data_IF_718680488324
#
_entry.id   IF_718680488324
#
_cell.length_a   1.000
_cell.length_b   1.000
_cell.length_c   1.000
_cell.angle_alpha   90.00
_cell.angle_beta   90.00
_cell.angle_gamma   90.00
#
_symmetry.space_group_name_H-M   'P 1'
#
loop_
_entity.id
_entity.type
_entity.pdbx_description
1 polymer ?
#
# COMPACT_ATOMS: atom_id res chain seq x y z
N UNK A 1 -12.03 -18.88 -18.41
CA UNK A 1 -13.11 -18.19 -18.78
C UNK A 1 -12.87 -17.80 -17.02
N UNK A 2 -12.37 -16.43 -16.69
CA UNK A 2 -12.63 -15.27 -15.87
C UNK A 2 -13.58 -14.45 -16.71
N UNK A 3 -14.53 -14.51 -16.44
CA UNK A 3 -15.76 -13.41 -17.08
C UNK A 3 -15.47 -11.78 -17.15
N UNK A 4 -15.07 -11.44 -18.34
CA UNK A 4 -14.30 -10.54 -18.30
C UNK A 4 -14.83 -9.06 -18.31
N UNK A 5 -16.48 -9.53 -18.63
CA UNK A 5 -17.67 -7.95 -19.23
C UNK A 5 -18.16 -7.09 -18.25
N UNK A 6 -17.54 -7.27 -16.80
CA UNK A 6 -17.66 -6.33 -15.55
C UNK A 6 -17.09 -5.90 -14.64
N UNK A 7 -16.12 -5.63 -15.02
CA UNK A 7 -15.16 -4.47 -14.36
C UNK A 7 -15.75 -2.60 -15.17
N UNK A 8 -16.41 -2.31 -14.38
CA UNK A 8 -17.01 -1.30 -14.60
C UNK A 8 -16.56 0.09 -13.43
N UNK A 9 -15.81 0.68 -13.85
CA UNK A 9 -15.59 1.90 -12.78
C UNK A 9 -16.52 2.58 -13.34
N UNK A 10 -16.76 3.21 -12.06
CA UNK A 10 -18.04 4.69 -12.00
C UNK A 10 -17.73 5.31 -10.74
N UNK A 11 -17.16 6.56 -10.46
CA UNK A 11 -17.05 7.30 -9.26
C UNK A 11 -16.45 6.63 -8.15
N UNK A 12 -14.93 6.69 -8.18
CA UNK A 12 -13.89 6.14 -7.23
C UNK A 12 -12.67 5.34 -7.48
N UNK A 13 -12.12 5.21 -8.73
CA UNK A 13 -11.67 4.25 -9.48
C UNK A 13 -10.98 2.48 -8.79
N UNK A 14 -11.71 1.46 -9.58
CA UNK A 14 -10.87 0.82 -9.53
C UNK A 14 -9.72 0.32 -10.50
N UNK A 15 -8.89 0.75 -9.45
CA UNK A 15 -7.20 0.15 -10.64
C UNK A 15 -6.52 -1.11 -10.80
N UNK A 16 -7.14 -2.02 -11.42
CA UNK A 16 -6.68 -3.28 -11.99
C UNK A 16 -5.33 -3.34 -12.42
N UNK A 17 -5.25 -2.21 -13.00
CA UNK A 17 -3.65 -2.40 -13.90
C UNK A 17 -3.46 -0.79 -14.44
N UNK A 18 -3.32 0.21 -14.00
CA UNK A 18 -2.47 1.30 -14.68
C UNK A 18 -0.91 1.41 -14.91
N UNK A 19 -0.43 -0.06 -13.78
CA UNK A 19 0.88 -0.45 -13.88
C UNK A 19 1.04 -1.08 -15.28
N UNK A 20 1.45 -0.20 -16.07
CA UNK A 20 1.90 -0.55 -17.55
C UNK A 20 3.27 -1.92 -17.60
N UNK A 21 2.83 -3.26 -17.86
CA UNK A 21 3.93 -4.19 -17.56
C UNK A 21 5.52 -3.66 -18.34
N UNK A 22 5.98 -2.47 -18.61
CA UNK A 22 6.76 -2.02 -18.95
C UNK A 22 7.57 -0.97 -18.54
N UNK A 23 7.38 -0.30 -17.00
CA UNK A 23 8.31 0.71 -16.27
C UNK A 23 9.27 -0.18 -15.42
N UNK A 24 11.05 -0.57 -16.04
CA UNK A 24 11.90 -0.86 -15.52
C UNK A 24 12.42 -0.86 -14.38
N UNK A 25 12.14 0.91 -13.93
CA UNK A 25 12.42 1.27 -12.80
C UNK A 25 10.91 1.38 -11.39
N UNK A 26 10.24 0.21 -11.47
CA UNK A 26 9.03 0.49 -10.52
C UNK A 26 10.17 0.49 -9.34
N UNK A 27 10.11 1.61 -8.83
CA UNK A 27 10.73 1.68 -7.53
C UNK A 27 9.84 1.38 -6.16
N UNK A 28 8.88 0.76 -6.48
CA UNK A 28 7.82 0.81 -5.40
C UNK A 28 7.82 -0.43 -4.77
N UNK A 29 8.30 -0.68 -3.42
CA UNK A 29 8.25 -1.95 -2.81
C UNK A 29 6.39 -2.60 -2.06
N UNK A 30 5.82 -1.46 -2.86
CA UNK A 30 4.12 -2.19 -2.41
C UNK A 30 3.28 -1.77 -3.44
N UNK A 31 2.34 -2.74 -3.67
CA UNK A 31 1.39 -2.58 -4.97
C UNK A 31 0.31 -2.25 -4.50
N UNK A 32 -1.05 -1.30 -3.72
CA UNK A 32 -1.87 -1.60 -3.60
C UNK A 32 -3.11 -1.42 -4.45
N UNK A 33 -4.10 -2.73 -4.40
CA UNK A 33 -5.61 -2.68 -5.26
C UNK A 33 -6.26 -1.34 -5.28
N UNK A 34 -5.87 -0.79 -4.25
CA UNK A 34 -7.00 0.65 -4.08
C UNK A 34 -5.75 1.87 -3.02
N UNK A 35 -5.48 2.47 -4.17
CA UNK A 35 -4.73 3.79 -3.60
C UNK A 35 -5.61 4.99 -2.62
N UNK A 36 -6.83 4.71 -2.77
CA UNK A 36 -7.79 5.49 -1.90
C UNK A 36 -8.28 4.34 -1.38
N UNK A 37 -8.75 4.92 -0.23
CA UNK A 37 -9.71 3.88 0.90
C UNK A 37 -10.60 4.15 0.68
N UNK A 38 -11.61 3.18 1.02
CA UNK A 38 -13.43 3.41 1.32
C UNK A 38 -13.80 3.98 2.35
N UNK A 39 -13.98 5.32 2.36
CA UNK A 39 -14.36 6.09 3.71
C UNK A 39 -15.42 5.63 4.92
N UNK A 40 -16.45 4.42 4.65
CA UNK A 40 -16.96 3.55 5.30
C UNK A 40 -17.29 2.33 5.30
N UNK A 41 -17.50 1.81 6.12
CA UNK A 41 -17.56 -0.05 6.16
C UNK A 41 -18.40 -0.02 5.07
N UNK A 42 -19.93 0.20 5.00
CA UNK A 42 -20.53 -0.09 3.93
C UNK A 42 -20.27 0.04 2.57
N UNK A 43 -19.22 1.16 2.30
CA UNK A 43 -18.71 1.12 0.26
C UNK A 43 -17.73 -0.07 0.77
N UNK A 44 -16.61 -0.10 1.71
CA UNK A 44 -15.71 -1.52 1.80
C UNK A 44 -16.31 -2.64 1.90
N UNK A 45 -17.84 -3.04 2.12
CA UNK A 45 -18.32 -4.27 2.09
C UNK A 45 -19.02 -4.13 0.37
N UNK A 46 -19.08 -3.37 -0.55
CA UNK A 46 -19.17 -3.08 -1.59
C UNK A 46 -18.38 -3.36 -2.83
N UNK A 47 -17.17 -3.23 -2.80
CA UNK A 47 -16.05 -3.35 -3.22
C UNK A 47 -15.93 -4.88 -3.70
N UNK A 48 -16.01 -4.61 -5.25
CA UNK A 48 -15.73 -6.20 -5.65
C UNK A 48 -14.67 -6.83 -5.51
N UNK A 49 -13.40 -5.76 -5.18
CA UNK A 49 -11.82 -6.25 -5.41
C UNK A 49 -11.66 -5.75 -3.53
N UNK A 50 -10.77 -7.18 -2.92
CA UNK A 50 -10.72 -6.99 -1.75
C UNK A 50 -9.45 -5.99 -1.41
N UNK A 51 -9.28 -4.96 -0.37
CA UNK A 51 -8.13 -4.03 0.15
C UNK A 51 -6.74 -5.07 0.10
N UNK A 52 -6.22 -4.98 -0.66
CA UNK A 52 -4.95 -5.93 -0.81
C UNK A 52 -3.75 -5.30 -1.33
N UNK A 53 -1.96 -5.93 -0.77
CA UNK A 53 -0.98 -5.74 -1.05
C UNK A 53 -0.08 -6.59 -1.23
N UNK A 54 0.59 -6.06 -2.32
CA UNK A 54 1.62 -6.90 -2.73
C UNK A 54 2.98 -6.44 -2.41
N UNK A 55 3.48 -6.63 -1.22
CA UNK A 55 4.39 -5.81 -0.76
C UNK A 55 6.14 -7.16 -0.98
N UNK A 56 7.09 -6.47 -1.50
CA UNK A 56 8.60 -7.14 -1.37
C UNK A 56 9.83 -6.67 -0.79
N UNK A 57 9.26 -7.52 0.38
CA UNK A 57 10.19 -6.77 2.12
C UNK A 57 11.81 -6.29 2.03
N UNK A 58 12.51 -7.39 1.08
CA UNK A 58 13.68 -7.48 0.52
C UNK A 58 14.22 -6.77 -0.80
N UNK A 59 13.50 -6.21 -1.28
CA UNK A 59 13.65 -5.48 -2.57
C UNK A 59 15.11 -4.75 -2.17
N UNK A 60 16.29 -4.98 -3.06
CA UNK A 60 17.38 -4.11 -3.18
C UNK A 60 17.04 -2.69 -3.61
N UNK A 61 17.65 -2.02 -2.77
CA UNK A 61 17.93 -0.39 -2.52
C UNK A 61 19.20 0.35 -2.13
N UNK A 62 20.00 0.68 -3.21
CA UNK A 62 21.52 1.02 -3.16
C UNK A 62 21.36 2.75 -2.60
N UNK A 63 20.10 2.96 -2.78
CA UNK A 63 19.79 4.42 -2.43
C UNK A 63 19.79 4.81 -0.78
N UNK A 64 19.49 3.52 0.30
CA UNK A 64 19.14 3.37 1.86
C UNK A 64 20.95 3.36 2.55
N UNK A 65 20.95 4.21 2.87
CA UNK A 65 22.45 3.24 3.87
C UNK A 65 21.26 2.34 5.19
N UNK A 66 22.26 1.58 5.68
CA UNK A 66 22.13 0.64 6.73
C UNK A 66 21.56 1.33 8.02
N UNK A 67 20.94 1.65 8.91
CA UNK A 67 20.31 2.21 10.22
C UNK A 67 21.29 1.29 11.18
N UNK A 68 22.42 1.95 11.73
CA UNK A 68 22.70 1.15 12.55
C UNK A 68 22.57 1.37 14.00
N UNK A 69 21.25 1.74 14.61
CA UNK A 69 20.49 1.75 15.74
C UNK A 69 19.28 0.91 16.14
N UNK A 70 19.14 0.62 17.55
CA UNK A 70 17.59 -0.34 17.50
C UNK A 70 16.12 0.81 17.26
N UNK A 71 15.52 0.13 16.55
CA UNK A 71 14.12 0.98 16.52
C UNK A 71 13.77 1.16 17.09
N UNK A 72 13.50 2.51 17.33
CA UNK A 72 11.95 3.19 18.22
C UNK A 72 10.68 2.64 18.62
N UNK A 73 10.39 1.73 19.34
CA UNK A 73 9.62 1.14 19.26
C UNK A 73 8.26 2.13 20.28
N UNK A 74 6.99 2.35 20.04
CA UNK A 74 5.73 2.87 20.97
C UNK A 74 6.00 1.95 22.03
N UNK A 75 5.21 3.04 23.22
CA UNK A 75 5.14 2.15 24.12
C UNK A 75 3.50 1.13 24.44
N UNK A 76 3.76 0.17 24.92
CA UNK A 76 2.95 -0.74 25.14
C UNK A 76 1.64 -0.40 25.25
N UNK A 77 0.40 -0.65 24.43
CA UNK A 77 0.51 -1.81 23.88
C UNK A 77 0.45 -2.13 22.24
N UNK A 78 1.13 -1.05 21.71
CA UNK A 78 1.05 -0.54 20.36
C UNK A 78 2.63 -0.83 19.63
N UNK A 79 3.69 -0.98 20.48
CA UNK A 79 4.73 -1.37 19.76
C UNK A 79 5.19 -0.96 18.09
N UNK A 80 4.60 -0.28 18.14
CA UNK A 80 4.98 0.44 16.38
C UNK A 80 6.21 1.05 16.22
N UNK A 81 6.89 0.63 15.24
CA UNK A 81 8.13 1.21 14.89
C UNK A 81 8.06 2.78 14.49
N UNK A 82 8.90 4.16 15.21
CA UNK A 82 8.77 5.97 14.43
C UNK A 82 8.67 5.01 12.95
N UNK A 83 8.13 6.41 12.41
CA UNK A 83 7.90 6.46 11.23
C UNK A 83 7.38 8.07 10.77
N UNK A 84 7.84 8.37 9.52
CA UNK A 84 8.11 9.71 9.30
C UNK A 84 6.58 10.64 9.21
N UNK A 85 5.67 9.46 9.42
CA UNK A 85 4.23 9.76 10.07
C UNK A 85 4.17 10.13 11.70
N UNK A 86 4.64 9.92 12.51
CA UNK A 86 4.51 10.32 13.20
C UNK A 86 4.42 11.76 13.61
N UNK A 87 3.47 12.17 14.38
CA UNK A 87 3.38 13.68 14.92
C UNK A 87 5.03 14.10 15.90
N UNK A 88 5.56 14.91 15.96
CA UNK A 88 6.57 14.44 16.85
C UNK A 88 6.04 16.02 17.86
N UNK A 89 5.97 15.99 19.19
CA UNK A 89 5.51 17.18 19.58
C UNK A 89 6.42 18.00 20.55
N UNK A 90 7.38 19.00 20.30
CA UNK A 90 8.19 19.64 20.92
C UNK A 90 7.97 19.64 22.56
#
# INVERSE_FOLDING_TARGET
MLDFEDVKERDGDCLFARDTPDQPNSLLLLRLSWNVWPSSHIEATRTVVPISALYTPLKPREDLPPVLYEPVACKPPCRAILNPYCQISI
#
